data_IF_238635016313
#
_entry.id   IF_238635016313
#
_cell.length_a   1.000
_cell.length_b   1.000
_cell.length_c   1.000
_cell.angle_alpha   90.00
_cell.angle_beta   90.00
_cell.angle_gamma   90.00
#
_symmetry.space_group_name_H-M   'P 1'
#
loop_
_entity.id
_entity.type
_entity.pdbx_description
1 polymer ?
#
# COMPACT_ATOMS: atom_id res chain seq x y z
N UNK A 1 -33.00 2.06 -70.00
CA UNK A 1 -32.51 0.49 -69.60
C UNK A 1 -31.45 0.81 -69.52
N UNK A 2 -30.83 -0.42 -67.98
CA UNK A 2 -29.83 -0.23 -67.74
C UNK A 2 -29.06 0.72 -66.49
N UNK A 3 -29.08 0.49 -65.37
CA UNK A 3 -29.17 -0.83 -64.63
C UNK A 3 -28.46 -0.52 -63.22
N UNK A 4 -29.02 -1.23 -61.88
CA UNK A 4 -28.34 -1.21 -60.93
C UNK A 4 -26.95 -1.40 -60.65
N UNK A 5 -26.40 -0.91 -59.43
CA UNK A 5 -25.54 -1.33 -58.34
C UNK A 5 -25.17 -0.47 -57.47
N UNK A 6 -25.39 -0.83 -56.23
CA UNK A 6 -24.44 -0.14 -54.90
C UNK A 6 -23.49 -0.31 -55.03
N UNK A 7 -22.42 0.05 -54.35
CA UNK A 7 -21.13 -0.09 -54.06
C UNK A 7 -20.68 1.13 -52.91
N UNK A 8 -20.76 0.09 -51.83
CA UNK A 8 -19.74 1.20 -51.07
C UNK A 8 -18.88 0.24 -51.08
N UNK A 9 -17.63 1.73 -50.58
CA UNK A 9 -16.55 1.12 -50.95
C UNK A 9 -16.10 0.85 -49.26
N UNK A 10 -15.78 -0.10 -48.81
CA UNK A 10 -15.54 -0.46 -47.70
C UNK A 10 -13.85 -0.21 -47.58
N UNK A 11 -13.45 0.78 -47.15
CA UNK A 11 -12.21 0.93 -46.75
C UNK A 11 -11.71 -0.54 -45.78
N UNK A 12 -10.66 -0.61 -46.47
CA UNK A 12 -10.14 -2.20 -46.32
C UNK A 12 -9.03 -1.84 -45.34
N UNK A 13 -9.42 -1.30 -44.32
CA UNK A 13 -8.21 -1.14 -43.16
C UNK A 13 -7.43 -2.32 -43.00
N UNK A 14 -6.57 -2.92 -43.28
CA UNK A 14 -5.60 -3.77 -42.88
C UNK A 14 -4.31 -3.57 -41.98
N UNK A 15 -5.19 -3.84 -40.70
CA UNK A 15 -4.34 -3.35 -39.64
C UNK A 15 -2.98 -4.96 -39.31
N UNK A 16 -2.70 -4.91 -40.04
CA UNK A 16 -1.17 -5.70 -40.04
C UNK A 16 -1.03 -6.16 -38.65
N UNK A 17 -0.75 -7.52 -38.15
CA UNK A 17 -0.88 -7.37 -36.94
C UNK A 17 0.39 -7.13 -36.64
N UNK A 18 0.85 -6.06 -35.75
CA UNK A 18 2.08 -6.26 -34.85
C UNK A 18 2.19 -7.07 -33.69
N UNK A 19 2.36 -8.29 -33.53
CA UNK A 19 2.48 -8.76 -31.88
C UNK A 19 3.75 -8.83 -31.84
N UNK A 20 4.34 -8.42 -30.44
CA UNK A 20 5.78 -8.43 -29.91
C UNK A 20 5.90 -7.34 -29.51
N UNK A 21 6.29 -6.87 -28.35
CA UNK A 21 5.86 -8.10 -26.48
C UNK A 21 6.12 -7.12 -25.50
N UNK A 22 5.48 -6.64 -24.94
CA UNK A 22 5.04 -6.63 -22.98
C UNK A 22 3.70 -5.98 -23.39
N UNK A 23 2.64 -7.28 -22.80
CA UNK A 23 1.33 -7.13 -22.63
C UNK A 23 1.29 -6.40 -21.11
N UNK A 24 1.22 -5.06 -21.09
CA UNK A 24 0.86 -4.14 -19.89
C UNK A 24 0.21 -5.35 -19.30
N UNK A 25 0.81 -5.20 -17.77
CA UNK A 25 -0.57 -5.71 -16.63
C UNK A 25 -1.36 -5.03 -16.79
N UNK A 26 -2.74 -5.20 -17.24
CA UNK A 26 -3.59 -4.59 -16.70
C UNK A 26 -4.05 -4.51 -15.55
N UNK A 27 -3.54 -4.10 -14.28
CA UNK A 27 -3.75 -3.82 -12.94
C UNK A 27 -5.41 -3.98 -13.20
N UNK A 28 -6.30 -4.67 -12.12
CA UNK A 28 -7.88 -4.17 -11.80
C UNK A 28 -7.65 -2.83 -11.60
N UNK A 29 -8.40 -1.36 -12.06
CA UNK A 29 -8.59 -0.49 -11.36
C UNK A 29 -9.20 -0.45 -10.14
N UNK A 30 -8.46 -0.43 -9.16
CA UNK A 30 -9.15 -0.02 -7.93
C UNK A 30 -9.71 -1.86 -6.76
N UNK A 31 -8.87 -2.94 -7.25
CA UNK A 31 -8.79 -4.13 -6.07
C UNK A 31 -7.63 -4.29 -5.51
N UNK A 32 -7.06 -3.97 -4.61
CA UNK A 32 -5.89 -4.43 -3.48
C UNK A 32 -5.33 -5.31 -3.71
N UNK A 33 -3.97 -5.10 -4.11
CA UNK A 33 -3.27 -7.07 -4.24
C UNK A 33 -3.45 -7.16 -2.59
N UNK A 34 -2.98 -8.93 -1.92
CA UNK A 34 -3.01 -8.91 -0.85
C UNK A 34 -1.61 -8.25 0.20
N UNK A 35 -2.18 -7.64 1.29
CA UNK A 35 -1.27 -7.04 1.87
C UNK A 35 -1.78 -7.43 3.52
N UNK A 36 -0.99 -7.65 4.23
CA UNK A 36 -0.90 -7.74 5.81
C UNK A 36 0.39 -7.06 6.51
N UNK A 37 -0.13 -6.39 7.67
CA UNK A 37 0.41 -5.83 8.65
C UNK A 37 1.01 -6.75 10.39
N UNK A 38 1.53 -5.96 11.04
CA UNK A 38 1.78 -6.61 12.01
C UNK A 38 2.03 -5.86 13.40
N UNK A 39 2.35 -6.48 14.55
CA UNK A 39 2.17 -6.05 15.50
C UNK A 39 2.76 -4.37 15.62
N UNK A 40 2.60 -3.33 16.34
CA UNK A 40 3.20 -2.33 16.33
C UNK A 40 3.81 -2.03 17.71
N UNK A 41 5.21 -1.96 18.19
CA UNK A 41 6.10 -1.47 19.05
C UNK A 41 6.09 -0.07 20.16
N UNK A 42 5.89 0.05 20.69
CA UNK A 42 5.42 1.52 22.02
C UNK A 42 6.74 1.52 22.79
N UNK A 43 7.39 2.24 22.29
CA UNK A 43 8.64 2.20 23.29
C UNK A 43 8.62 4.22 24.11
N UNK A 44 7.86 4.00 25.02
CA UNK A 44 7.99 5.73 26.04
C UNK A 44 9.71 6.13 25.99
N UNK A 45 9.87 7.37 25.92
CA UNK A 45 11.30 8.47 25.78
C UNK A 45 10.78 9.35 26.40
N UNK A 46 10.86 10.00 27.48
CA UNK A 46 10.33 11.52 28.16
C UNK A 46 9.02 11.63 27.66
N UNK A 47 8.61 12.61 26.86
CA UNK A 47 7.66 13.72 26.41
C UNK A 47 7.19 12.72 25.16
N UNK A 48 7.67 11.85 24.67
CA UNK A 48 7.05 11.17 23.30
C UNK A 48 6.92 9.44 23.57
N UNK A 49 6.19 9.13 22.47
CA UNK A 49 6.19 7.65 22.24
C UNK A 49 6.60 7.25 20.78
N UNK A 50 7.56 6.27 21.02
CA UNK A 50 8.14 5.51 19.75
C UNK A 50 7.63 4.87 19.23
N UNK A 51 7.08 4.68 18.11
CA UNK A 51 5.94 4.04 17.19
C UNK A 51 6.95 3.07 16.20
N UNK A 52 7.20 1.86 16.45
CA UNK A 52 8.18 0.75 15.25
C UNK A 52 7.38 -0.05 14.94
N UNK A 53 6.65 0.01 13.40
CA UNK A 53 5.92 -1.15 13.32
C UNK A 53 7.04 -1.62 12.14
N UNK A 54 6.81 -3.45 12.25
CA UNK A 54 7.53 -3.98 11.07
C UNK A 54 6.63 -3.98 9.78
N UNK A 55 7.35 -4.07 8.56
CA UNK A 55 7.00 -3.74 7.65
C UNK A 55 5.92 -4.32 7.16
N UNK A 56 4.86 -3.96 6.00
CA UNK A 56 3.80 -5.16 5.65
C UNK A 56 4.48 -6.11 4.67
N UNK A 57 3.65 -7.28 4.55
CA UNK A 57 3.71 -7.83 3.69
C UNK A 57 2.58 -7.46 2.31
N UNK A 58 3.20 -7.17 1.52
CA UNK A 58 2.45 -6.77 -0.07
C UNK A 58 2.77 -7.52 -1.02
N UNK A 59 2.04 -7.96 -1.81
CA UNK A 59 1.71 -8.88 -3.26
C UNK A 59 1.61 -7.24 -4.09
N UNK A 60 1.66 -7.66 -5.48
CA UNK A 60 1.67 -7.00 -6.60
C UNK A 60 -0.55 -7.55 -6.72
N UNK A 61 -1.29 -6.58 -6.92
CA UNK A 61 -2.12 -6.60 -8.15
C UNK A 61 -2.27 -7.81 -8.55
N UNK A 62 -3.92 -8.72 -8.93
CA UNK A 62 -4.13 -9.75 -10.18
C UNK A 62 -3.35 -9.42 -11.24
N UNK A 63 -3.32 -9.83 -12.23
CA UNK A 63 -3.36 -10.05 -13.23
C UNK A 63 -1.76 -9.14 -14.15
N UNK A 64 -0.84 -8.95 -13.03
CA UNK A 64 0.73 -9.02 -13.22
C UNK A 64 1.19 -10.32 -13.74
N UNK A 65 1.88 -10.39 -14.60
CA UNK A 65 2.88 -11.59 -14.98
C UNK A 65 3.65 -11.93 -14.25
N UNK A 66 4.21 -13.43 -14.32
CA UNK A 66 5.10 -13.80 -13.10
C UNK A 66 6.86 -13.03 -13.68
N UNK A 67 7.15 -12.55 -12.51
CA UNK A 67 8.28 -12.10 -12.40
C UNK A 67 8.33 -10.48 -12.90
N UNK A 68 7.23 -10.11 -13.53
CA UNK A 68 6.77 -8.42 -13.24
C UNK A 68 6.56 -7.62 -12.03
N UNK A 69 6.97 -7.08 -11.92
CA UNK A 69 7.12 -6.11 -10.27
C UNK A 69 6.01 -4.83 -10.41
N UNK A 70 4.89 -4.70 -9.52
CA UNK A 70 4.25 -3.57 -9.14
C UNK A 70 5.01 -2.74 -8.37
N UNK A 71 4.95 -1.32 -8.38
CA UNK A 71 5.67 -0.62 -7.63
C UNK A 71 4.60 -0.35 -6.42
N UNK A 72 5.17 -0.31 -5.57
CA UNK A 72 4.00 0.02 -3.89
C UNK A 72 4.75 0.85 -3.16
N UNK A 73 4.17 1.82 -2.79
CA UNK A 73 4.23 3.02 -1.71
C UNK A 73 3.34 2.93 -0.17
N UNK A 74 4.80 2.62 0.55
CA UNK A 74 3.58 2.57 1.95
C UNK A 74 4.30 3.66 3.20
N UNK A 75 3.69 4.06 4.46
CA UNK A 75 4.04 4.89 5.39
C UNK A 75 2.75 4.61 6.30
N UNK A 76 3.43 4.52 7.58
CA UNK A 76 2.50 4.56 8.87
C UNK A 76 2.37 6.10 9.31
N UNK A 77 0.91 5.59 9.66
CA UNK A 77 0.09 6.34 10.06
C UNK A 77 -0.44 6.68 11.48
N UNK A 78 -0.63 7.68 12.34
CA UNK A 78 -1.27 7.44 13.56
C UNK A 78 -2.08 8.12 14.16
N UNK A 79 -3.25 7.80 14.42
CA UNK A 79 -4.88 8.95 14.92
C UNK A 79 -4.62 8.37 16.22
N UNK A 80 -4.95 9.87 16.81
CA UNK A 80 -4.98 9.45 18.52
C UNK A 80 -6.80 8.56 18.15
N UNK A 81 -6.48 7.54 18.92
CA UNK A 81 -7.12 6.85 19.37
C UNK A 81 -9.08 7.23 19.45
N UNK A 82 -9.19 8.20 20.20
CA UNK A 82 -10.55 9.39 20.87
C UNK A 82 -11.33 10.09 19.75
N UNK A 83 -9.99 10.77 19.38
CA UNK A 83 -10.67 11.51 18.22
C UNK A 83 -10.54 11.45 17.27
N UNK A 84 -10.11 10.29 16.65
CA UNK A 84 -9.47 9.93 15.28
C UNK A 84 -9.36 11.18 14.34
N UNK A 85 -7.89 11.97 15.01
CA UNK A 85 -7.35 12.63 14.27
C UNK A 85 -5.79 12.35 14.29
N UNK A 86 -5.62 12.75 12.81
CA UNK A 86 -4.19 12.70 12.33
C UNK A 86 -2.90 12.64 13.67
N UNK A 87 -2.70 12.10 14.33
CA UNK A 87 -1.28 12.60 15.71
C UNK A 87 -0.54 12.90 14.76
N UNK A 88 0.64 11.57 14.01
CA UNK A 88 1.66 11.88 13.46
C UNK A 88 1.38 11.16 11.85
N UNK A 89 2.35 11.27 11.12
CA UNK A 89 2.70 10.39 9.95
C UNK A 89 4.08 10.37 9.49
N UNK A 90 4.30 9.34 8.79
CA UNK A 90 5.72 8.81 8.68
C UNK A 90 5.55 9.08 7.06
N UNK A 91 6.81 9.04 6.43
CA UNK A 91 7.40 9.55 5.20
C UNK A 91 6.79 8.20 3.79
N UNK A 92 6.72 8.45 2.99
CA UNK A 92 6.41 7.53 1.99
C UNK A 92 7.41 6.99 1.30
N UNK A 93 7.81 5.62 1.81
CA UNK A 93 8.78 4.56 1.58
C UNK A 93 7.88 3.57 0.15
N UNK A 94 8.94 3.14 -0.37
CA UNK A 94 8.95 2.42 -1.78
C UNK A 94 9.61 0.82 -2.15
N UNK A 95 8.50 0.29 -2.50
CA UNK A 95 8.95 -1.62 -2.74
C UNK A 95 8.37 -1.64 -4.10
N UNK A 96 8.49 -3.01 -4.39
CA UNK A 96 8.64 -3.66 -5.61
C UNK A 96 8.29 -4.76 -5.56
N UNK A 97 7.00 -5.56 -5.81
CA UNK A 97 5.68 -6.67 -5.30
C UNK A 97 5.90 -7.25 -6.71
N UNK A 98 5.71 -8.75 -6.50
CA UNK A 98 5.33 -9.79 -7.85
C UNK A 98 3.90 -10.25 -7.11
N UNK A 99 3.17 -10.80 -7.68
CA UNK A 99 1.99 -11.81 -7.36
C UNK A 99 2.56 -12.99 -6.45
N UNK A 100 3.58 -13.53 -6.40
CA UNK A 100 4.57 -14.64 -5.58
C UNK A 100 5.40 -13.96 -4.77
N UNK A 101 5.90 -12.95 -5.08
CA UNK A 101 6.62 -12.83 -3.87
C UNK A 101 6.67 -11.06 -3.21
N UNK A 102 6.84 -10.95 -1.73
CA UNK A 102 6.23 -9.74 -1.69
C UNK A 102 6.98 -8.96 -1.85
N UNK A 103 6.90 -7.47 -1.67
CA UNK A 103 7.56 -6.32 -1.87
C UNK A 103 8.73 -6.46 -0.93
N UNK A 104 9.50 -5.88 -1.39
CA UNK A 104 11.10 -5.92 -0.26
C UNK A 104 10.85 -3.99 0.57
N UNK A 105 10.55 -4.12 1.65
CA UNK A 105 9.65 -3.03 2.57
C UNK A 105 10.79 -3.16 3.64
N UNK A 106 11.45 -2.22 4.18
CA UNK A 106 11.43 -1.59 5.22
C UNK A 106 10.53 -1.19 6.39
N UNK A 107 11.12 -1.85 7.87
CA UNK A 107 10.16 -1.62 9.23
C UNK A 107 9.95 0.42 9.03
N UNK A 108 9.36 0.58 9.68
CA UNK A 108 8.62 2.39 9.71
C UNK A 108 8.55 2.43 10.80
N UNK A 109 8.57 3.57 11.51
CA UNK A 109 9.44 4.58 12.17
C UNK A 109 8.62 6.12 12.41
N UNK A 110 7.65 6.09 13.73
CA UNK A 110 6.82 7.23 13.82
C UNK A 110 7.17 7.51 15.18
N UNK A 111 6.97 9.45 15.46
CA UNK A 111 7.09 9.41 16.95
C UNK A 111 5.73 10.61 16.96
N UNK A 112 5.12 10.49 18.28
CA UNK A 112 4.10 11.05 18.69
C UNK A 112 4.72 11.56 19.79
N UNK A 113 4.21 12.54 20.31
CA UNK A 113 3.75 13.40 21.64
C UNK A 113 3.35 12.40 22.60
N UNK A 114 4.05 12.50 23.95
CA UNK A 114 3.16 11.71 24.94
C UNK A 114 1.98 12.48 25.84
N UNK A 115 0.69 12.64 25.50
CA UNK A 115 0.11 13.42 26.23
C UNK A 115 -1.52 12.60 27.45
N UNK A 116 -0.44 12.09 27.99
CA UNK A 116 -2.13 11.46 28.59
C UNK A 116 -3.22 12.36 29.19
N UNK A 117 -4.21 11.49 28.57
CA UNK A 117 -4.68 9.99 28.86
C UNK A 117 -4.84 9.47 27.33
N UNK A 118 -3.99 10.18 26.34
CA UNK A 118 -3.95 9.61 24.75
C UNK A 118 -3.54 8.53 24.96
N UNK A 119 -4.62 7.67 23.90
CA UNK A 119 -4.18 6.30 22.97
C UNK A 119 -4.13 6.69 21.84
N UNK A 120 -2.98 5.96 20.70
CA UNK A 120 -2.90 5.88 19.48
C UNK A 120 -3.15 4.89 18.61
N UNK A 121 -3.99 4.71 17.93
CA UNK A 121 -4.27 3.71 17.02
C UNK A 121 -2.99 3.85 15.23
N UNK A 122 -2.55 2.91 15.12
CA UNK A 122 -1.33 2.55 14.53
C UNK A 122 -2.07 1.72 13.01
N UNK A 123 -1.54 2.67 11.82
CA UNK A 123 -2.25 2.16 10.35
C UNK A 123 -0.60 2.07 9.54
N UNK A 124 -0.71 1.14 9.02
CA UNK A 124 0.20 1.36 7.59
C UNK A 124 -0.77 1.41 6.39
N UNK A 125 -0.78 2.53 5.72
CA UNK A 125 -1.21 2.92 4.49
C UNK A 125 -0.12 2.55 3.60
N UNK A 126 -0.84 1.44 2.62
CA UNK A 126 -0.20 0.76 1.65
C UNK A 126 -1.09 1.16 0.37
N UNK A 127 -0.15 1.65 -0.81
CA UNK A 127 -0.54 1.99 -1.76
C UNK A 127 0.34 1.46 -3.10
N UNK A 128 -0.88 0.63 -4.17
CA UNK A 128 -0.59 0.11 -5.42
C UNK A 128 -0.66 1.03 -6.27
N UNK A 129 0.97 1.27 -7.09
CA UNK A 129 0.91 2.11 -8.03
C UNK A 129 0.72 1.94 -9.60
N UNK A 130 0.33 2.80 -10.45
CA UNK A 130 -0.07 2.62 -11.56
C UNK A 130 1.61 2.63 -12.37
N UNK A 131 1.56 1.57 -13.58
CA UNK A 131 2.72 1.33 -14.29
C UNK A 131 3.94 2.81 -14.23
N UNK A 132 3.25 4.05 -14.10
CA UNK A 132 3.98 5.36 -14.35
C UNK A 132 5.03 5.58 -12.63
N UNK A 133 4.55 4.54 -11.88
CA UNK A 133 4.90 5.05 -10.69
C UNK A 133 4.86 6.16 -9.57
N UNK A 134 3.56 7.05 -10.22
CA UNK A 134 3.00 7.53 -9.69
C UNK A 134 1.62 7.75 -9.34
N UNK A 135 0.93 7.63 -10.06
CA UNK A 135 -0.69 7.34 -9.41
C UNK A 135 -0.98 6.29 -8.60
N UNK A 136 -1.70 6.07 -7.68
CA UNK A 136 -2.50 5.40 -7.14
C UNK A 136 -3.55 4.68 -7.49
N UNK A 137 -3.25 3.34 -7.83
CA UNK A 137 -4.95 2.54 -8.79
C UNK A 137 -5.20 1.32 -7.64
N UNK A 138 -4.40 1.52 -6.31
CA UNK A 138 -5.55 1.11 -5.28
C UNK A 138 -4.85 1.55 -4.09
N UNK A 139 -5.77 1.19 -2.75
CA UNK A 139 -5.17 1.39 -1.49
C UNK A 139 -5.87 0.79 -0.36
N UNK A 140 -5.08 0.32 0.34
CA UNK A 140 -5.43 -0.57 1.89
C UNK A 140 -4.70 0.82 3.10
N UNK A 141 -6.05 0.55 3.77
CA UNK A 141 -5.24 1.04 5.06
C UNK A 141 -5.36 -0.57 6.61
N UNK A 142 -3.84 -0.58 6.89
CA UNK A 142 -3.50 -1.73 7.71
C UNK A 142 -3.94 -1.44 9.14
N UNK A 143 -4.51 -1.59 9.57
CA UNK A 143 -4.70 -1.48 11.25
C UNK A 143 -3.92 -2.52 12.02
N UNK A 144 -2.69 -2.35 12.68
CA UNK A 144 -1.83 -2.73 13.81
C UNK A 144 -2.67 -4.03 14.40
N UNK A 145 -2.19 -5.27 14.50
CA UNK A 145 -3.19 -6.09 14.88
C UNK A 145 -2.61 -6.48 16.49
N UNK A 146 -2.15 -5.53 16.89
CA UNK A 146 -1.99 -5.20 18.46
C UNK A 146 -0.42 -4.42 18.55
N UNK A 147 -0.33 -4.02 19.85
CA UNK A 147 0.48 -2.66 20.68
C UNK A 147 1.16 -3.49 21.83
N UNK A 148 2.51 -3.54 21.51
CA UNK A 148 3.48 -4.07 22.25
C UNK A 148 4.04 -2.82 22.80
N UNK A 149 3.69 -2.61 24.24
CA UNK A 149 4.45 -1.24 24.73
C UNK A 149 5.74 -1.67 25.83
N UNK A 150 6.77 -0.78 25.71
CA UNK A 150 8.15 -0.72 26.28
C UNK A 150 7.88 0.61 27.56
N UNK A 151 8.83 0.18 28.29
CA UNK A 151 9.18 1.66 29.35
C UNK A 151 10.85 1.26 28.71
N UNK A 152 11.62 1.99 28.10
CA UNK A 152 13.11 2.20 27.77
C UNK A 152 13.20 0.70 26.91
N UNK A 153 14.02 -0.42 27.89
CA UNK A 153 14.01 -1.67 27.38
C UNK A 153 13.05 -2.47 27.89
N UNK A 154 12.14 -1.89 29.09
CA UNK A 154 11.40 -3.02 29.99
C UNK A 154 10.29 -3.42 29.05
N UNK A 155 10.04 -4.71 29.36
CA UNK A 155 7.96 -5.33 28.24
C UNK A 155 7.39 -4.81 29.06
N UNK A 156 6.38 -3.75 29.25
CA UNK A 156 5.22 -3.68 30.29
C UNK A 156 4.09 -4.61 29.63
N UNK A 157 4.08 -4.96 28.36
CA UNK A 157 2.81 -6.25 28.10
C UNK A 157 2.52 -5.83 26.47
N UNK A 158 1.37 -6.57 26.44
CA UNK A 158 0.39 -6.28 24.64
C UNK A 158 -1.12 -5.78 25.09
N UNK A 159 -1.70 -4.73 24.43
CA UNK A 159 -2.40 -3.80 24.72
C UNK A 159 -3.19 -3.35 23.63
N UNK A 160 -4.45 -2.84 23.60
CA UNK A 160 -5.24 -2.57 22.51
C UNK A 160 -4.63 -1.35 21.73
N UNK A 161 -4.72 -0.51 22.17
CA UNK A 161 -3.83 0.80 21.76
C UNK A 161 -2.08 0.92 22.10
N UNK A 162 -1.76 1.65 21.57
CA UNK A 162 -0.44 2.40 21.88
C UNK A 162 -0.54 3.07 22.67
N UNK A 163 -0.74 3.41 24.13
CA UNK A 163 -0.21 5.02 25.28
C UNK A 163 1.02 4.52 25.92
#
# INVERSE_FOLDING_TARGET
>A
MIGKLTTALALSATTAALVFGAGAASADTGVPGVALTGQATCTHKDDRIEIEIAAPIVYAQSGYRPGEHQQIRYRTVVYDAAQHTLASAGEWEKGKATDTKPAEMDDTKVKVLRNDPNAYQVVQQVEWLAPDGENPVASADLAATGYLIKDGRTELGTFEYCQ
#
